data_IF_169742137186
#
_entry.id   IF_169742137186
#
_cell.length_a   1.000
_cell.length_b   1.000
_cell.length_c   1.000
_cell.angle_alpha   90.00
_cell.angle_beta   90.00
_cell.angle_gamma   90.00
#
_symmetry.space_group_name_H-M   'P 1'
#
loop_
_entity.id
_entity.type
_entity.pdbx_description
1 polymer ?
#
# COMPACT_ATOMS: atom_id res chain seq x y z
N UNK A 1 24.06 30.25 -31.88
CA UNK A 1 22.84 29.37 -32.14
C UNK A 1 21.72 29.50 -31.30
N UNK A 2 20.67 29.16 -31.78
CA UNK A 2 19.55 29.06 -30.77
C UNK A 2 19.41 27.38 -30.18
N UNK A 3 19.65 27.20 -28.73
CA UNK A 3 19.96 26.06 -28.27
C UNK A 3 18.35 25.57 -27.48
N UNK A 4 18.24 24.46 -27.73
CA UNK A 4 17.27 24.20 -27.42
C UNK A 4 16.87 22.86 -26.12
N UNK A 5 17.31 22.41 -24.93
CA UNK A 5 17.45 21.52 -23.84
C UNK A 5 16.09 20.65 -23.41
N UNK A 6 16.19 19.71 -23.97
CA UNK A 6 14.89 18.66 -23.42
C UNK A 6 15.41 17.69 -21.98
N UNK A 7 14.50 17.35 -21.21
CA UNK A 7 14.65 16.73 -20.23
C UNK A 7 14.13 15.12 -20.97
N UNK A 8 14.70 14.05 -21.57
CA UNK A 8 13.99 13.13 -22.04
C UNK A 8 13.84 11.97 -20.74
N UNK A 9 12.39 11.65 -20.67
CA UNK A 9 12.07 10.51 -19.84
C UNK A 9 11.73 9.44 -20.43
N UNK A 10 12.69 8.54 -19.97
CA UNK A 10 12.87 7.44 -21.28
C UNK A 10 11.25 6.27 -20.29
N UNK A 11 10.87 5.20 -21.20
CA UNK A 11 11.04 4.38 -22.50
C UNK A 11 9.88 3.98 -23.23
N UNK A 12 8.97 4.64 -23.16
CA UNK A 12 7.64 3.96 -23.70
C UNK A 12 7.42 5.01 -25.16
N UNK A 13 8.04 6.30 -24.99
CA UNK A 13 8.29 6.67 -26.51
C UNK A 13 9.08 6.13 -27.51
N UNK A 14 8.93 5.40 -28.56
CA UNK A 14 9.36 5.13 -30.04
C UNK A 14 8.30 6.67 -30.89
N UNK A 15 9.20 7.42 -30.68
CA UNK A 15 8.82 8.67 -31.98
C UNK A 15 9.60 7.87 -32.34
N UNK A 16 9.02 7.21 -33.90
CA UNK A 16 9.48 7.09 -35.36
C UNK A 16 10.35 8.27 -35.47
N UNK A 17 11.60 8.94 -35.46
CA UNK A 17 12.77 9.54 -35.84
C UNK A 17 13.36 8.57 -37.19
N UNK A 18 12.00 8.66 -38.37
CA UNK A 18 12.57 8.91 -39.66
C UNK A 18 14.04 9.61 -39.88
N UNK A 19 15.41 9.16 -39.34
CA UNK A 19 16.64 9.90 -40.52
C UNK A 19 17.65 8.51 -38.76
N UNK A 20 18.71 8.70 -39.57
CA UNK A 20 20.04 8.13 -38.87
C UNK A 20 20.44 9.35 -38.34
N UNK A 21 20.04 8.89 -36.88
CA UNK A 21 20.63 9.58 -35.65
C UNK A 21 21.62 8.58 -34.97
N UNK A 22 22.95 8.70 -35.42
CA UNK A 22 23.70 7.74 -34.43
C UNK A 22 23.81 8.06 -33.47
N UNK A 23 23.54 7.64 -32.14
CA UNK A 23 23.86 8.25 -30.67
C UNK A 23 22.20 7.56 -29.68
N UNK A 24 21.43 6.21 -30.52
CA UNK A 24 20.67 5.75 -29.68
C UNK A 24 21.54 4.47 -28.48
N UNK A 25 22.39 4.61 -27.92
CA UNK A 25 22.75 3.58 -26.97
C UNK A 25 22.55 4.40 -25.65
N UNK A 26 21.53 4.77 -25.86
CA UNK A 26 20.51 5.65 -24.59
C UNK A 26 20.10 4.25 -23.91
N UNK A 27 19.55 3.15 -24.70
CA UNK A 27 18.57 1.80 -23.87
C UNK A 27 19.58 1.17 -22.71
N UNK A 28 21.11 1.31 -22.82
CA UNK A 28 21.49 -0.05 -22.14
C UNK A 28 22.02 0.72 -20.62
N UNK A 29 22.07 1.75 -20.68
CA UNK A 29 22.49 2.52 -19.26
C UNK A 29 21.18 2.77 -17.91
N UNK A 30 19.73 1.84 -18.22
CA UNK A 30 19.14 2.67 -17.26
C UNK A 30 18.72 1.51 -16.39
N UNK A 31 18.90 0.29 -16.47
CA UNK A 31 18.47 -1.16 -15.22
C UNK A 31 19.53 -1.25 -14.59
N UNK A 32 20.37 -1.03 -14.57
CA UNK A 32 20.80 -1.22 -12.53
C UNK A 32 19.97 -1.08 -11.53
N UNK A 33 19.02 -2.41 -11.65
CA UNK A 33 18.51 -2.67 -10.07
C UNK A 33 17.21 -1.32 -10.17
N UNK A 34 16.59 -1.34 -11.64
CA UNK A 34 15.17 -0.43 -11.73
C UNK A 34 15.36 0.86 -11.54
N UNK A 35 16.73 1.36 -11.03
CA UNK A 35 16.33 2.97 -10.93
C UNK A 35 16.96 3.96 -12.38
N UNK A 36 15.68 4.63 -12.44
CA UNK A 36 15.85 5.50 -13.41
C UNK A 36 16.40 6.99 -13.34
N UNK A 37 17.03 7.37 -14.50
CA UNK A 37 17.44 8.61 -14.41
C UNK A 37 17.02 9.49 -15.17
N UNK A 38 17.05 11.00 -15.12
CA UNK A 38 16.94 12.30 -15.86
C UNK A 38 18.16 12.96 -16.66
N UNK A 39 18.33 12.85 -18.37
CA UNK A 39 19.37 12.87 -18.56
C UNK A 39 18.85 14.39 -19.22
N UNK A 40 19.49 15.36 -19.70
CA UNK A 40 19.48 16.43 -20.34
C UNK A 40 20.42 16.28 -21.67
N UNK A 41 19.62 16.44 -22.83
CA UNK A 41 19.90 16.17 -24.24
C UNK A 41 20.10 17.15 -24.74
N UNK A 42 20.84 18.26 -25.53
CA UNK A 42 21.01 19.15 -26.02
C UNK A 42 21.26 18.51 -27.64
N UNK A 43 20.19 19.60 -28.10
CA UNK A 43 19.97 19.27 -29.87
C UNK A 43 20.29 21.13 -30.60
N UNK A 44 21.32 20.72 -31.59
CA UNK A 44 21.23 22.09 -32.61
C UNK A 44 20.95 21.84 -33.26
N UNK A 45 19.91 23.09 -33.78
CA UNK A 45 19.37 23.38 -34.91
C UNK A 45 20.48 24.37 -36.23
N UNK A 46 19.94 23.82 -37.08
CA UNK A 46 21.18 25.09 -38.02
C UNK A 46 20.19 26.42 -38.43
N UNK A 47 19.20 26.90 -38.21
CA UNK A 47 18.22 27.37 -38.22
C UNK A 47 17.39 27.75 -36.70
N UNK A 48 16.85 28.82 -36.34
CA UNK A 48 15.89 29.21 -35.11
C UNK A 48 14.41 28.64 -36.06
N UNK A 49 14.00 28.40 -36.83
CA UNK A 49 12.65 28.25 -37.21
C UNK A 49 12.93 26.63 -36.93
N UNK A 50 13.56 26.15 -37.70
CA UNK A 50 13.38 24.87 -37.35
C UNK A 50 13.38 24.33 -36.34
N UNK A 51 14.45 24.78 -35.04
CA UNK A 51 14.25 24.95 -33.55
C UNK A 51 12.60 25.13 -33.16
N UNK A 52 12.33 26.28 -33.71
CA UNK A 52 10.90 26.50 -32.70
C UNK A 52 10.00 25.23 -33.19
N UNK A 53 9.92 25.30 -34.70
CA UNK A 53 8.96 24.20 -35.27
C UNK A 53 9.09 22.19 -34.26
N UNK A 54 11.08 22.18 -33.75
CA UNK A 54 10.78 20.56 -32.94
C UNK A 54 10.32 21.40 -31.51
N UNK A 55 10.55 22.21 -31.06
CA UNK A 55 9.76 22.57 -30.01
C UNK A 55 8.13 22.26 -30.13
N UNK A 56 7.81 22.97 -30.55
CA UNK A 56 6.11 23.30 -30.97
C UNK A 56 5.62 21.28 -31.27
N UNK A 57 6.44 20.87 -32.27
CA UNK A 57 5.76 19.25 -32.27
C UNK A 57 5.99 18.23 -31.25
N UNK A 58 7.14 18.69 -30.19
CA UNK A 58 7.79 17.94 -29.03
C UNK A 58 6.48 18.12 -28.10
N UNK A 59 6.18 19.23 -27.83
CA UNK A 59 5.08 20.38 -26.82
C UNK A 59 3.61 19.73 -27.43
N UNK A 60 3.61 19.56 -28.96
CA UNK A 60 2.01 19.06 -29.19
C UNK A 60 1.93 17.14 -28.98
N UNK A 61 3.04 16.69 -29.14
CA UNK A 61 2.77 15.53 -28.61
C UNK A 61 2.74 14.96 -27.04
N UNK A 62 3.18 15.64 -26.51
CA UNK A 62 3.59 15.48 -24.76
C UNK A 62 1.77 16.10 -24.17
N UNK A 63 1.74 16.93 -25.07
CA UNK A 63 -0.02 17.62 -24.98
C UNK A 63 -1.30 16.36 -25.14
N UNK A 64 -0.82 15.73 -25.83
CA UNK A 64 -1.33 14.36 -26.35
C UNK A 64 -1.53 13.35 -25.48
N UNK A 65 -0.54 13.31 -24.16
CA UNK A 65 -0.35 12.42 -23.31
C UNK A 65 -1.54 12.87 -21.91
N UNK A 66 -2.35 12.67 -22.05
CA UNK A 66 -3.62 12.66 -20.82
C UNK A 66 -2.98 12.20 -19.77
N UNK A 67 -2.72 11.44 -19.84
CA UNK A 67 -1.99 10.47 -18.03
C UNK A 67 -1.35 11.19 -17.52
N UNK A 68 -0.57 12.13 -18.13
CA UNK A 68 0.53 13.19 -17.55
C UNK A 68 -0.42 14.24 -16.42
N UNK A 69 -0.03 14.26 -15.39
CA UNK A 69 -0.51 15.31 -14.55
C UNK A 69 0.24 16.79 -14.84
N UNK A 70 -0.90 17.64 -14.66
CA UNK A 70 -0.20 18.88 -14.92
C UNK A 70 -0.35 19.93 -13.24
N UNK A 71 -1.34 19.74 -12.43
CA UNK A 71 -1.06 19.97 -10.92
C UNK A 71 -1.07 19.21 -10.01
N UNK A 72 0.14 18.92 -9.05
CA UNK A 72 -0.49 18.02 -7.83
C UNK A 72 -0.65 18.54 -6.52
N UNK A 73 -0.74 17.85 -5.44
CA UNK A 73 -1.12 18.39 -4.11
C UNK A 73 0.06 17.59 -3.38
N UNK A 74 1.07 18.42 -2.98
CA UNK A 74 1.97 17.37 -2.19
C UNK A 74 2.28 17.93 -0.68
N UNK A 75 1.96 16.43 -0.40
CA UNK A 75 2.07 16.42 0.90
C UNK A 75 3.55 16.01 1.80
N UNK A 76 4.54 16.62 2.64
CA UNK A 76 5.57 15.97 3.02
C UNK A 76 5.73 15.89 4.50
N UNK A 77 6.17 15.01 4.59
CA UNK A 77 6.05 14.30 6.48
C UNK A 77 7.47 14.51 6.48
N UNK A 78 8.20 15.73 7.44
CA UNK A 78 9.59 15.79 7.72
C UNK A 78 9.70 14.77 8.77
N UNK A 79 9.12 14.17 9.49
CA UNK A 79 9.64 13.42 10.71
C UNK A 79 9.46 12.05 10.11
N UNK A 80 9.08 11.65 9.28
CA UNK A 80 9.52 10.33 8.48
C UNK A 80 10.99 9.90 8.38
N UNK A 81 11.29 8.31 8.54
CA UNK A 81 11.99 8.01 8.42
C UNK A 81 13.73 8.66 9.18
N UNK A 82 14.67 9.38 8.12
CA UNK A 82 15.90 9.65 8.51
C UNK A 82 15.47 11.24 8.96
N UNK A 83 14.14 11.43 8.43
CA UNK A 83 13.75 13.26 8.59
C UNK A 83 14.65 14.23 7.45
N UNK A 84 14.49 13.63 6.11
CA UNK A 84 14.59 13.99 5.18
C UNK A 84 14.08 14.27 3.93
N UNK A 85 13.12 14.08 4.48
CA UNK A 85 11.30 14.08 3.29
C UNK A 85 11.44 16.06 2.44
N UNK A 86 11.47 16.59 3.31
CA UNK A 86 11.99 17.95 2.51
C UNK A 86 12.91 18.52 1.83
N UNK A 87 14.15 17.61 2.30
CA UNK A 87 15.17 17.83 1.39
C UNK A 87 15.09 17.14 0.34
N UNK A 88 14.80 15.63 0.25
CA UNK A 88 14.54 14.94 -0.57
C UNK A 88 13.66 15.41 -1.92
N UNK A 89 12.43 15.81 -1.45
CA UNK A 89 11.78 16.46 -2.15
C UNK A 89 12.15 18.11 -3.14
N UNK A 90 12.75 18.83 -2.77
CA UNK A 90 13.08 20.11 -2.49
C UNK A 90 14.65 20.05 -3.65
N UNK A 91 14.90 19.01 -3.37
CA UNK A 91 16.65 18.89 -4.57
C UNK A 91 16.39 17.85 -5.18
N UNK A 92 15.45 16.64 -4.98
CA UNK A 92 15.54 15.68 -5.93
C UNK A 92 14.12 15.65 -6.79
N UNK A 93 12.90 16.17 -6.16
CA UNK A 93 11.97 15.95 -6.93
C UNK A 93 11.50 17.13 -7.60
N UNK A 94 10.95 18.62 -6.85
CA UNK A 94 10.73 19.34 -6.69
C UNK A 94 11.57 20.14 -8.57
N UNK A 95 12.68 20.14 -8.79
CA UNK A 95 13.55 20.32 -10.15
C UNK A 95 12.59 19.27 -11.27
N UNK A 96 12.53 17.85 -11.16
CA UNK A 96 11.98 17.07 -12.05
C UNK A 96 10.26 17.77 -12.54
N UNK A 97 9.76 18.07 -10.94
CA UNK A 97 8.25 18.30 -11.38
C UNK A 97 8.53 19.80 -12.02
N UNK A 98 9.22 20.99 -12.26
CA UNK A 98 9.01 22.11 -12.80
C UNK A 98 9.60 21.82 -14.09
N UNK A 99 10.71 20.85 -14.62
CA UNK A 99 10.65 20.62 -15.81
C UNK A 99 10.07 19.94 -16.78
N UNK A 100 9.48 19.48 -15.64
CA UNK A 100 7.89 18.55 -17.15
C UNK A 100 6.67 19.71 -16.76
N UNK A 101 6.95 20.61 -16.53
CA UNK A 101 6.05 21.94 -16.53
C UNK A 101 4.54 21.65 -15.45
N UNK A 102 4.93 20.43 -14.03
CA UNK A 102 4.04 20.47 -13.23
C UNK A 102 3.81 21.42 -12.48
N UNK A 103 2.69 21.72 -11.72
CA UNK A 103 3.11 23.27 -10.71
C UNK A 103 2.54 22.30 -9.00
N UNK A 104 3.12 22.15 -8.66
CA UNK A 104 2.84 21.85 -6.86
C UNK A 104 2.45 22.86 -6.19
N UNK A 105 1.17 22.42 -5.63
CA UNK A 105 1.13 23.14 -4.17
C UNK A 105 1.65 21.67 -2.98
N UNK A 106 2.25 22.45 -2.30
CA UNK A 106 3.31 21.34 -1.14
C UNK A 106 2.70 22.22 0.30
N UNK A 107 2.03 21.29 0.75
CA UNK A 107 1.76 21.53 2.33
C UNK A 107 2.88 20.37 3.76
N UNK A 108 3.64 21.09 4.15
CA UNK A 108 4.26 20.16 4.95
C UNK A 108 3.78 20.10 6.49
N UNK A 109 3.40 18.85 6.44
CA UNK A 109 2.84 18.09 7.91
C UNK A 109 3.43 18.64 8.64
N UNK A 110 1.90 18.91 9.95
CA UNK A 110 3.07 19.43 11.77
C UNK A 110 2.98 18.80 12.27
N UNK A 111 1.99 17.81 11.97
CA UNK A 111 1.19 16.80 13.32
C UNK A 111 0.90 15.58 12.50
N UNK A 112 0.79 14.54 13.18
CA UNK A 112 0.11 13.04 13.11
C UNK A 112 -1.25 13.47 12.35
N UNK A 113 -1.48 12.70 11.34
CA UNK A 113 -2.90 12.73 10.77
C UNK A 113 -3.14 14.42 9.71
N UNK A 114 -2.07 15.40 9.80
CA UNK A 114 -2.61 16.88 9.12
C UNK A 114 -2.58 16.31 7.36
N UNK A 115 -2.12 15.45 7.23
CA UNK A 115 -2.70 15.53 5.65
C UNK A 115 -3.94 14.53 5.35
N UNK A 116 -4.45 14.23 6.58
CA UNK A 116 -5.67 13.57 6.67
C UNK A 116 -6.58 14.51 6.94
N UNK A 117 -6.59 15.22 8.00
CA UNK A 117 -7.53 15.87 8.20
C UNK A 117 -7.90 17.14 7.35
N UNK A 118 -6.87 17.74 6.55
CA UNK A 118 -6.56 18.96 5.56
C UNK A 118 -7.61 18.05 4.14
N UNK A 119 -6.99 17.09 3.98
CA UNK A 119 -8.21 16.51 2.68
C UNK A 119 -9.44 16.05 2.95
N UNK A 120 -9.91 16.05 4.33
CA UNK A 120 -11.33 15.97 4.54
C UNK A 120 -12.10 17.11 4.63
N UNK A 121 -11.28 18.13 5.47
CA UNK A 121 -11.85 19.36 5.26
C UNK A 121 -11.33 21.08 4.40
N UNK A 122 -10.26 20.96 4.52
CA UNK A 122 -9.93 21.95 3.54
C UNK A 122 -9.77 21.77 2.07
N UNK A 123 -9.61 20.52 1.42
CA UNK A 123 -8.80 20.64 0.11
C UNK A 123 -9.52 20.31 -0.96
N UNK A 124 -9.70 21.13 -1.90
CA UNK A 124 -10.67 20.85 -3.15
C UNK A 124 -9.83 20.03 -4.02
N UNK A 125 -9.50 18.98 -4.16
CA UNK A 125 -9.10 17.85 -4.43
C UNK A 125 -9.31 17.84 -6.27
N UNK A 126 -10.34 17.85 -6.06
CA UNK A 126 -11.13 18.23 -8.01
C UNK A 126 -10.40 18.93 -8.52
N UNK A 127 -8.96 20.09 -8.40
CA UNK A 127 -8.46 20.88 -8.84
C UNK A 127 -6.94 20.11 -9.56
N UNK A 128 -6.70 18.97 -8.81
CA UNK A 128 -5.37 18.45 -9.07
C UNK A 128 -5.80 17.02 -9.47
N UNK A 129 -4.58 17.01 -10.37
CA UNK A 129 -4.73 15.33 -10.81
C UNK A 129 -3.87 14.39 -10.65
N UNK A 130 -4.06 14.66 -9.01
CA UNK A 130 -3.24 13.56 -7.77
C UNK A 130 -2.71 14.22 -6.98
N UNK A 131 -2.41 13.11 -5.82
CA UNK A 131 -1.72 13.66 -4.57
C UNK A 131 -0.36 12.93 -4.34
N UNK A 132 0.47 13.52 -4.23
CA UNK A 132 2.06 13.15 -3.97
C UNK A 132 2.38 13.02 -1.78
N UNK A 133 2.38 12.10 -2.07
CA UNK A 133 3.06 11.75 -0.64
C UNK A 133 4.30 11.82 -0.32
N UNK A 134 4.99 12.15 0.24
CA UNK A 134 6.46 12.69 0.58
C UNK A 134 7.12 12.03 2.22
N UNK A 135 7.14 10.59 1.99
CA UNK A 135 7.28 10.09 3.35
C UNK A 135 6.79 8.85 3.08
N UNK A 136 6.54 8.05 4.20
CA UNK A 136 6.96 6.41 4.17
C UNK A 136 5.01 5.68 4.18
N UNK A 137 5.29 4.18 4.61
CA UNK A 137 3.94 3.93 4.01
C UNK A 137 3.06 3.99 5.06
N UNK A 138 3.40 4.77 6.30
CA UNK A 138 2.17 4.91 7.43
C UNK A 138 1.09 6.46 6.84
N UNK A 139 1.97 7.32 6.12
CA UNK A 139 1.74 8.46 5.25
C UNK A 139 0.76 8.21 3.99
N UNK A 140 1.39 7.62 3.53
CA UNK A 140 0.54 6.69 2.37
C UNK A 140 -0.12 6.30 2.52
N UNK A 141 -0.84 5.70 4.11
CA UNK A 141 -2.19 4.57 4.30
C UNK A 141 -3.00 5.87 4.47
N UNK A 142 -2.61 6.95 5.37
CA UNK A 142 -3.00 8.23 5.81
C UNK A 142 -3.92 8.85 4.71
N UNK A 143 -3.21 9.17 3.79
CA UNK A 143 -4.04 9.33 2.35
C UNK A 143 -4.82 9.10 1.73
N UNK A 144 -4.51 7.94 1.60
CA UNK A 144 -5.25 6.53 1.00
C UNK A 144 -6.73 6.32 1.73
N UNK A 145 -6.44 6.40 3.47
CA UNK A 145 -7.72 6.34 3.92
C UNK A 145 -8.37 8.02 3.93
N UNK A 146 -7.78 8.72 3.52
CA UNK A 146 -8.75 10.27 3.61
C UNK A 146 -9.57 10.55 2.42
N UNK A 147 -8.76 10.00 1.37
CA UNK A 147 -9.53 9.93 -0.05
C UNK A 147 -10.60 8.80 0.05
N UNK A 148 -10.23 7.77 -0.08
CA UNK A 148 -11.53 6.93 0.33
C UNK A 148 -12.37 7.30 1.09
N UNK A 149 -12.26 7.54 2.09
CA UNK A 149 -13.51 8.18 3.13
C UNK A 149 -13.91 9.38 2.69
N UNK A 150 -13.53 10.31 2.16
CA UNK A 150 -14.22 11.23 1.12
C UNK A 150 -15.18 10.57 0.17
N UNK A 151 -14.59 9.85 -0.72
CA UNK A 151 -15.06 9.35 -2.05
C UNK A 151 -16.52 8.53 -1.32
N UNK A 152 -16.35 7.91 -0.57
CA UNK A 152 -17.59 6.86 0.35
C UNK A 152 -18.64 8.65 0.64
N UNK A 153 -18.01 9.68 1.40
CA UNK A 153 -19.10 10.22 2.10
C UNK A 153 -19.66 10.67 0.44
N UNK A 154 -18.71 11.48 -0.55
CA UNK A 154 -19.78 12.27 -1.60
C UNK A 154 -20.26 11.21 -2.32
N UNK A 155 -20.51 9.78 -2.49
CA UNK A 155 -21.16 9.07 -2.96
C UNK A 155 -22.16 8.64 -2.46
N UNK A 156 -22.47 9.00 -1.28
CA UNK A 156 -23.52 8.65 -0.50
C UNK A 156 -23.14 6.92 0.02
N UNK A 157 -22.08 6.35 0.07
CA UNK A 157 -21.88 5.01 0.49
C UNK A 157 -21.57 5.36 2.34
N UNK A 158 -22.10 4.49 2.96
CA UNK A 158 -22.49 4.26 4.02
C UNK A 158 -20.80 3.05 4.68
N UNK A 159 -19.67 3.74 4.49
CA UNK A 159 -18.87 2.52 5.06
C UNK A 159 -18.65 2.05 6.18
N UNK A 160 -19.50 2.26 6.93
CA UNK A 160 -19.89 1.66 8.08
C UNK A 160 -20.67 0.04 7.59
N UNK A 161 -21.55 -0.14 6.78
CA UNK A 161 -21.90 -1.50 6.57
C UNK A 161 -20.58 -2.45 5.64
N UNK A 162 -20.61 -3.65 6.28
CA UNK A 162 -19.12 -4.23 5.83
C UNK A 162 -19.95 -5.00 4.20
N UNK A 163 -21.00 -4.63 3.81
CA UNK A 163 -21.74 -5.41 2.86
C UNK A 163 -22.13 -4.63 1.44
N UNK A 164 -21.75 -3.74 1.76
CA UNK A 164 -21.68 -2.10 0.64
C UNK A 164 -20.48 -2.06 -0.01
N UNK A 165 -20.63 -2.69 -1.76
CA UNK A 165 -19.81 -2.15 -2.43
C UNK A 165 -18.91 -0.64 -2.43
N UNK A 166 -17.90 -1.04 -1.94
CA UNK A 166 -17.24 0.54 -1.92
C UNK A 166 -16.72 1.62 -3.27
N UNK A 167 -16.98 2.63 -3.24
CA UNK A 167 -17.05 3.81 -4.29
C UNK A 167 -15.02 3.63 -5.09
N UNK A 168 -14.65 3.29 -6.17
CA UNK A 168 -13.16 3.61 -6.29
C UNK A 168 -13.00 4.99 -6.07
N UNK A 169 -11.58 4.96 -5.82
CA UNK A 169 -11.02 6.74 -5.68
C UNK A 169 -10.71 7.13 -6.81
N UNK A 170 -10.60 7.66 -7.94
CA UNK A 170 -10.03 8.13 -9.33
C UNK A 170 -9.11 9.09 -9.32
N UNK A 171 -8.73 9.42 -7.76
CA UNK A 171 -7.55 10.61 -8.13
C UNK A 171 -5.63 9.75 -7.65
N UNK A 172 -5.12 9.79 -8.50
CA UNK A 172 -4.24 8.85 -8.03
C UNK A 172 -3.15 9.69 -7.03
N UNK A 173 -2.90 8.57 -6.34
CA UNK A 173 -1.31 8.90 -5.29
C UNK A 173 0.09 8.68 -5.85
N UNK A 174 0.75 9.59 -5.80
CA UNK A 174 2.05 9.18 -6.07
C UNK A 174 2.81 9.15 -4.55
N UNK A 175 4.13 8.26 -4.51
CA UNK A 175 5.10 8.03 -3.42
C UNK A 175 6.07 8.36 -3.81
N UNK A 176 6.69 9.14 -2.48
CA UNK A 176 8.48 9.69 -3.27
C UNK A 176 8.73 9.14 -1.56
N UNK A 177 9.64 8.21 -1.73
CA UNK A 177 10.19 7.48 -0.44
C UNK A 177 11.19 8.04 0.27
N UNK A 178 10.43 8.61 1.06
CA UNK A 178 11.14 9.37 2.31
C UNK A 178 11.16 8.51 3.65
N UNK A 179 10.70 7.16 4.12
CA UNK A 179 10.30 6.60 5.33
C UNK A 179 11.52 5.49 5.44
N UNK A 180 11.27 4.68 6.68
CA UNK A 180 12.09 3.86 6.80
C UNK A 180 12.19 2.36 6.23
N UNK A 181 10.89 1.98 5.86
CA UNK A 181 11.01 0.71 4.86
C UNK A 181 10.52 1.13 3.35
N UNK A 182 9.51 2.08 3.32
CA UNK A 182 9.17 2.57 1.90
C UNK A 182 8.90 1.03 0.83
N UNK A 183 8.13 0.24 1.72
CA UNK A 183 7.00 -1.51 1.23
C UNK A 183 6.65 -0.78 -0.32
N UNK A 184 5.58 0.28 0.02
CA UNK A 184 4.84 0.67 -0.80
C UNK A 184 5.68 0.73 -2.22
N UNK A 185 6.11 2.13 -2.48
CA UNK A 185 7.37 2.53 -2.85
C UNK A 185 7.81 1.18 -3.72
N UNK A 186 8.43 0.41 -3.20
CA UNK A 186 9.66 -0.90 -3.26
C UNK A 186 8.42 -1.45 -4.60
N UNK A 187 6.81 -1.99 -4.12
CA UNK A 187 6.19 -2.72 -4.32
C UNK A 187 6.12 -2.37 -6.17
N UNK A 188 6.03 -1.21 -5.82
CA UNK A 188 5.15 -0.72 -7.20
C UNK A 188 6.22 0.06 -8.27
N UNK A 189 7.33 0.49 -8.09
CA UNK A 189 8.62 0.92 -8.41
C UNK A 189 9.46 -0.25 -8.78
N UNK A 190 9.60 -0.98 -8.18
CA UNK A 190 10.64 -2.25 -7.57
C UNK A 190 12.20 -1.62 -7.12
N UNK A 191 12.21 -0.49 -6.32
CA UNK A 191 12.85 0.81 -5.80
C UNK A 191 12.75 1.85 -5.09
N UNK A 192 13.25 2.23 -4.34
CA UNK A 192 13.09 3.18 -3.21
C UNK A 192 14.03 3.98 -3.64
N UNK A 193 14.09 4.82 -4.73
CA UNK A 193 14.84 5.56 -5.52
C UNK A 193 13.85 6.82 -5.78
N UNK A 194 13.77 8.08 -4.78
CA UNK A 194 13.41 8.71 -5.06
C UNK A 194 12.74 9.70 -6.61
N UNK A 195 14.27 9.32 -7.16
CA UNK A 195 14.35 10.28 -8.58
C UNK A 195 13.35 9.63 -9.46
N UNK A 196 13.28 8.15 -9.35
CA UNK A 196 12.86 6.87 -10.43
C UNK A 196 10.80 7.17 -9.99
N UNK A 197 10.87 7.31 -8.72
CA UNK A 197 9.52 7.45 -8.51
C UNK A 197 8.90 8.74 -9.00
N UNK A 198 9.83 9.96 -8.57
CA UNK A 198 9.51 11.49 -9.18
C UNK A 198 8.90 11.34 -10.82
N UNK A 199 9.97 9.95 -11.52
CA UNK A 199 9.69 10.03 -13.60
C UNK A 199 8.80 8.99 -13.42
N UNK A 200 8.11 8.07 -12.52
CA UNK A 200 6.66 7.38 -12.96
C UNK A 200 5.89 8.33 -12.51
N UNK A 201 5.52 9.30 -11.69
CA UNK A 201 4.52 10.13 -11.85
C UNK A 201 4.49 11.50 -13.16
N UNK A 202 5.52 11.81 -13.37
CA UNK A 202 5.83 12.69 -14.41
C UNK A 202 5.03 12.13 -15.56
N UNK A 203 5.65 10.92 -15.90
CA UNK A 203 5.14 10.49 -17.20
C UNK A 203 3.59 9.85 -16.84
N UNK A 204 2.75 10.21 -16.01
CA UNK A 204 1.58 9.52 -15.26
C UNK A 204 1.30 8.16 -15.69
N UNK A 205 2.51 7.41 -15.40
CA UNK A 205 2.52 5.77 -15.09
C UNK A 205 1.87 5.50 -13.61
N UNK A 206 0.48 4.79 -14.03
CA UNK A 206 -0.48 4.40 -12.94
C UNK A 206 -0.50 2.81 -12.63
N UNK A 207 -1.16 2.51 -11.70
CA UNK A 207 -1.51 0.79 -12.03
C UNK A 207 -2.73 1.12 -10.54
N UNK A 208 -3.54 -0.02 -10.62
CA UNK A 208 -4.70 0.11 -9.52
C UNK A 208 -3.90 -0.49 -8.34
N UNK A 209 -4.83 -0.41 -7.17
CA UNK A 209 -4.18 -1.25 -6.07
C UNK A 209 -5.24 -1.17 -4.91
N UNK A 210 -5.10 -2.94 -4.62
CA UNK A 210 -6.62 -3.03 -4.10
C UNK A 210 -6.57 -2.71 -2.34
N UNK A 211 -7.68 -2.76 -1.90
CA UNK A 211 -7.96 -1.95 -0.66
C UNK A 211 -8.89 -2.97 -0.10
N UNK A 212 -8.38 -3.27 1.58
CA UNK A 212 -9.35 -3.89 2.39
C UNK A 212 -10.02 -2.86 3.40
N UNK A 213 -11.40 -3.30 4.06
CA UNK A 213 -11.78 -2.52 5.11
C UNK A 213 -11.63 -3.59 6.13
N UNK A 214 -10.78 -3.19 7.37
CA UNK A 214 -11.03 -3.70 8.85
C UNK A 214 -12.35 -2.99 9.36
N UNK A 215 -13.42 -4.27 9.54
CA UNK A 215 -14.12 -4.15 10.59
C UNK A 215 -13.62 -5.16 12.45
N UNK A 216 -14.52 -3.89 13.06
CA UNK A 216 -14.23 -4.99 14.84
C UNK A 216 -16.49 -5.09 15.05
N UNK A 217 -16.77 -5.66 15.21
CA UNK A 217 -18.43 -6.51 15.57
C UNK A 217 -19.25 -5.47 14.33
N UNK A 218 -18.97 -5.51 13.34
CA UNK A 218 -19.61 -4.87 11.95
C UNK A 218 -19.48 -3.05 12.40
N UNK A 219 -18.48 -3.12 12.85
CA UNK A 219 -18.11 -1.54 13.50
C UNK A 219 -16.60 -0.92 11.96
N UNK A 220 -16.84 -0.27 11.23
CA UNK A 220 -15.33 0.12 10.01
C UNK A 220 -14.51 0.64 11.25
N UNK A 221 -13.11 0.10 11.33
CA UNK A 221 -12.07 0.66 11.88
C UNK A 221 -11.35 1.67 10.61
N UNK A 222 -10.92 0.69 10.12
CA UNK A 222 -10.11 1.75 8.59
C UNK A 222 -9.74 0.82 7.51
N UNK A 223 -8.95 1.34 6.21
CA UNK A 223 -8.69 0.71 5.04
C UNK A 223 -7.04 0.36 5.78
N UNK A 224 -6.83 -0.86 4.74
CA UNK A 224 -5.65 -1.31 4.62
C UNK A 224 -4.87 -1.73 3.22
N UNK A 225 -3.92 -1.02 2.65
CA UNK A 225 -3.40 -1.40 1.59
C UNK A 225 -2.25 -2.67 1.70
N UNK A 226 -1.84 -2.72 2.36
CA UNK A 226 0.06 -3.28 2.85
C UNK A 226 -0.31 -4.35 3.35
N UNK A 227 -0.66 -4.35 5.16
CA UNK A 227 -0.19 -5.09 5.57
C UNK A 227 -1.30 -5.53 7.11
N UNK A 228 -1.97 -6.37 7.20
CA UNK A 228 -2.59 -6.79 8.79
C UNK A 228 -1.57 -7.46 9.27
N UNK A 229 -0.81 -7.59 10.72
CA UNK A 229 0.13 -8.13 11.34
C UNK A 229 -0.42 -8.35 12.91
N UNK A 230 -0.52 -9.63 13.61
CA UNK A 230 -1.14 -10.16 14.31
C UNK A 230 0.07 -11.05 15.37
N UNK A 231 -0.03 -10.91 16.72
CA UNK A 231 0.86 -11.69 17.57
C UNK A 231 2.32 -11.05 16.79
N UNK A 232 3.47 -11.73 17.14
CA UNK A 232 4.86 -11.27 16.57
C UNK A 232 4.61 -10.12 16.17
N UNK A 233 4.19 -9.64 14.81
CA UNK A 233 4.35 -8.47 13.74
C UNK A 233 3.71 -7.62 14.32
N UNK A 234 2.20 -7.44 15.24
CA UNK A 234 1.29 -6.68 16.09
C UNK A 234 2.73 -6.22 16.75
N UNK A 235 2.93 -7.26 18.10
CA UNK A 235 3.61 -7.02 19.49
C UNK A 235 4.87 -6.12 19.17
N UNK A 236 5.39 -6.34 17.99
CA UNK A 236 6.84 -5.90 17.45
C UNK A 236 6.41 -4.41 16.99
N UNK A 237 5.72 -3.90 16.59
CA UNK A 237 4.97 -2.92 15.74
C UNK A 237 5.21 -1.76 17.20
N UNK A 238 4.37 -2.66 18.37
CA UNK A 238 3.75 -1.81 19.44
C UNK A 238 4.75 -1.61 20.43
N UNK A 239 5.94 -2.59 20.37
CA UNK A 239 6.84 -2.29 21.33
C UNK A 239 7.61 -1.02 20.13
N UNK A 240 7.60 -1.19 19.03
CA UNK A 240 8.49 -0.25 18.07
C UNK A 240 8.17 1.37 18.01
N UNK A 241 6.98 1.45 18.45
CA UNK A 241 6.05 2.83 18.31
C UNK A 241 6.46 3.39 20.27
N UNK A 242 6.36 2.84 21.01
CA UNK A 242 6.83 3.23 22.32
C UNK A 242 8.79 3.94 22.16
N UNK A 243 9.67 3.14 21.21
CA UNK A 243 11.05 3.75 20.72
C UNK A 243 11.57 4.45 19.75
N UNK A 244 10.07 5.37 19.01
CA UNK A 244 9.95 6.34 17.65
C UNK A 244 11.71 6.96 17.70
N UNK A 245 12.20 7.60 19.41
CA UNK A 245 13.15 8.21 19.26
C UNK A 245 14.59 7.99 18.79
N UNK A 246 14.21 6.53 18.40
CA UNK A 246 15.81 5.94 17.65
C UNK A 246 15.77 5.47 16.43
N UNK A 247 14.78 6.18 15.93
CA UNK A 247 14.32 6.15 14.38
C UNK A 247 14.66 4.66 13.68
N UNK A 248 15.21 4.24 13.19
CA UNK A 248 14.40 3.02 12.25
C UNK A 248 14.90 1.37 13.30
N UNK A 249 16.03 1.88 13.77
CA UNK A 249 16.69 0.77 14.72
C UNK A 249 15.69 0.28 15.59
N UNK A 250 14.97 1.15 15.93
CA UNK A 250 13.91 0.68 16.96
C UNK A 250 13.02 -1.05 16.45
N UNK A 251 13.39 -1.07 14.83
CA UNK A 251 12.58 -2.27 14.51
C UNK A 251 13.38 -3.26 15.09
N UNK A 252 14.69 -3.13 14.58
CA UNK A 252 15.53 -4.58 14.92
C UNK A 252 15.48 -4.77 16.26
N UNK A 253 15.64 -3.71 17.06
CA UNK A 253 15.03 -3.71 18.76
C UNK A 253 14.08 -4.58 19.42
N UNK A 254 13.02 -4.50 18.50
CA UNK A 254 11.33 -4.49 19.27
C UNK A 254 11.39 -6.02 19.03
N UNK A 255 12.09 -6.52 17.18
CA UNK A 255 11.97 -7.51 16.72
C UNK A 255 12.48 -8.85 17.36
N UNK A 256 14.07 -8.11 17.78
CA UNK A 256 14.87 -9.09 18.46
C UNK A 256 13.98 -9.18 19.84
N UNK A 257 13.41 -8.99 20.70
CA UNK A 257 12.70 -8.56 21.86
C UNK A 257 11.73 -9.51 21.81
N UNK A 258 11.10 -9.51 20.77
CA UNK A 258 10.05 -10.27 20.60
C UNK A 258 9.77 -11.82 20.05
N UNK A 259 10.86 -11.75 18.99
CA UNK A 259 11.76 -13.03 19.15
C UNK A 259 11.88 -13.94 20.68
N UNK A 260 12.79 -13.13 21.40
CA UNK A 260 13.11 -14.02 22.53
C UNK A 260 11.86 -14.43 23.58
N UNK A 261 11.00 -13.28 23.21
CA UNK A 261 9.82 -13.74 24.34
C UNK A 261 8.81 -14.42 23.62
N UNK A 262 8.67 -14.80 22.16
CA UNK A 262 8.34 -16.18 21.53
C UNK A 262 6.67 -16.76 22.67
N UNK A 263 6.17 -15.63 22.26
CA UNK A 263 4.07 -15.91 22.56
C UNK A 263 3.61 -16.19 21.71
N UNK A 264 2.41 -17.16 22.06
CA UNK A 264 1.73 -17.31 21.51
C UNK A 264 0.33 -17.52 21.28
N UNK A 265 -0.35 -17.64 20.32
CA UNK A 265 -1.58 -16.79 20.56
C UNK A 265 -3.06 -17.80 19.87
N UNK A 266 -3.82 -17.85 20.93
CA UNK A 266 -5.01 -19.10 20.67
C UNK A 266 -6.20 -18.28 19.83
N UNK A 267 -6.76 -19.00 19.06
CA UNK A 267 -7.96 -18.66 18.59
C UNK A 267 -8.34 -18.97 17.09
N UNK A 268 -9.34 -19.01 16.19
CA UNK A 268 -10.18 -19.12 15.11
C UNK A 268 -9.88 -18.07 14.44
N UNK A 269 -9.32 -18.68 13.19
CA UNK A 269 -9.11 -17.81 12.08
C UNK A 269 -10.20 -18.84 10.70
N UNK A 270 -11.37 -17.78 10.39
CA UNK A 270 -12.43 -18.03 9.28
C UNK A 270 -12.16 -17.67 8.21
N UNK A 271 -11.75 -18.12 7.22
CA UNK A 271 -11.53 -17.54 5.57
C UNK A 271 -12.14 -17.62 4.74
N UNK A 272 -12.52 -16.84 3.47
CA UNK A 272 -13.46 -17.33 2.15
C UNK A 272 -12.40 -17.30 1.20
N UNK A 273 -11.86 -18.44 0.52
CA UNK A 273 -10.83 -18.32 -0.36
C UNK A 273 -10.90 -17.78 -1.76
N UNK A 274 -9.89 -17.17 -2.62
CA UNK A 274 -10.34 -17.02 -3.65
C UNK A 274 -10.82 -18.00 -4.84
N UNK A 275 -11.23 -17.60 -5.61
CA UNK A 275 -11.88 -18.26 -6.78
C UNK A 275 -11.09 -18.90 -7.62
N UNK A 276 -10.81 -19.62 -8.28
CA UNK A 276 -10.09 -20.36 -9.02
C UNK A 276 -8.64 -20.98 -9.19
N UNK A 277 -7.82 -20.26 -10.19
CA UNK A 277 -6.77 -20.99 -10.27
C UNK A 277 -5.52 -20.25 -9.68
N UNK A 278 -6.07 -19.39 -9.01
CA UNK A 278 -5.28 -17.57 -8.10
C UNK A 278 -5.40 -18.77 -6.41
N UNK A 279 -5.49 -19.96 -6.58
CA UNK A 279 -5.41 -20.49 -5.18
C UNK A 279 -3.97 -20.69 -4.53
N UNK A 280 -2.88 -20.09 -5.03
CA UNK A 280 -1.28 -20.51 -4.91
C UNK A 280 -0.85 -19.03 -4.80
N UNK A 281 -0.14 -18.50 -3.71
CA UNK A 281 1.00 -17.72 -3.16
C UNK A 281 2.12 -18.28 -3.22
N UNK A 282 2.14 -18.98 -4.13
CA UNK A 282 3.37 -20.32 -4.01
C UNK A 282 3.99 -20.20 -5.32
N UNK A 283 2.90 -19.61 -6.31
CA UNK A 283 3.44 -19.35 -7.55
C UNK A 283 4.75 -18.53 -8.17
N UNK A 284 5.47 -17.94 -7.41
CA UNK A 284 6.69 -16.63 -7.68
C UNK A 284 6.77 -15.84 -8.65
N UNK A 285 4.95 -15.70 -8.99
CA UNK A 285 5.46 -14.66 -10.22
C UNK A 285 4.73 -13.25 -9.04
N UNK A 286 5.62 -12.70 -9.33
CA UNK A 286 6.06 -11.27 -8.43
C UNK A 286 4.85 -10.14 -9.11
N UNK A 287 4.14 -8.99 -8.36
CA UNK A 287 3.59 -8.39 -9.16
C UNK A 287 4.43 -7.23 -9.63
N UNK A 288 4.37 -6.84 -10.85
CA UNK A 288 5.60 -5.74 -11.79
C UNK A 288 4.42 -5.16 -12.62
N UNK A 289 4.68 -3.89 -12.80
CA UNK A 289 4.31 -3.19 -14.01
C UNK A 289 5.03 -3.09 -14.94
N UNK A 290 4.54 -3.79 -16.21
CA UNK A 290 2.61 -3.97 -16.21
C UNK A 290 2.67 -5.43 -15.83
N UNK A 291 1.86 -5.47 -15.20
CA UNK A 291 1.32 -6.74 -14.78
C UNK A 291 -0.21 -7.65 -14.77
N UNK A 292 0.02 -8.30 -15.77
CA UNK A 292 -0.55 -9.65 -16.59
C UNK A 292 -2.13 -9.65 -15.32
N UNK A 293 -1.68 -10.28 -14.29
CA UNK A 293 -2.87 -10.45 -13.33
C UNK A 293 -3.57 -10.03 -13.08
N UNK A 294 -2.73 -8.46 -12.31
CA UNK A 294 -3.97 -7.35 -12.10
C UNK A 294 -4.47 -6.68 -13.27
N UNK A 295 -3.61 -6.54 -14.67
CA UNK A 295 -4.94 -5.80 -15.95
C UNK A 295 -6.31 -6.66 -16.01
N UNK A 296 -6.00 -8.23 -16.07
CA UNK A 296 -6.94 -9.39 -16.56
C UNK A 296 -8.19 -9.08 -15.69
N UNK A 297 -7.80 -8.97 -13.99
CA UNK A 297 -8.96 -9.05 -12.76
C UNK A 297 -9.50 -7.49 -13.04
N UNK A 298 -8.72 -6.29 -13.42
CA UNK A 298 -9.27 -5.28 -13.44
C UNK A 298 -10.32 -5.01 -14.90
N UNK A 299 -9.73 -6.14 -15.91
CA UNK A 299 -10.85 -5.97 -17.28
C UNK A 299 -11.70 -6.76 -16.79
N UNK A 300 -11.94 -7.85 -16.23
CA UNK A 300 -13.25 -8.57 -15.84
C UNK A 300 -14.25 -7.97 -15.08
N UNK A 301 -13.73 -6.71 -13.67
CA UNK A 301 -14.64 -6.05 -13.06
C UNK A 301 -15.21 -4.99 -13.96
N UNK A 302 -14.93 -4.47 -14.94
CA UNK A 302 -15.00 -3.76 -15.86
C UNK A 302 -16.35 -4.31 -16.87
N UNK A 303 -16.01 -5.68 -17.23
CA UNK A 303 -16.57 -5.69 -18.23
C UNK A 303 -18.34 -6.55 -17.29
N UNK A 304 -17.84 -7.05 -15.92
CA UNK A 304 -19.10 -7.19 -15.17
C UNK A 304 -20.18 -5.94 -15.00
N UNK A 305 -19.62 -4.81 -14.49
CA UNK A 305 -19.94 -3.23 -14.56
C UNK A 305 -21.09 -3.29 -15.57
N UNK A 306 -20.60 -3.66 -16.32
CA UNK A 306 -21.16 -2.76 -18.06
C UNK A 306 -22.91 -4.00 -18.75
N UNK A 307 -22.53 -5.56 -17.54
CA UNK A 307 -23.59 -6.52 -17.72
C UNK A 307 -24.56 -6.63 -16.61
N UNK A 308 -24.50 -5.63 -15.76
CA UNK A 308 -25.34 -5.39 -14.83
C UNK A 308 -26.28 -4.42 -14.75
N UNK A 309 -26.11 -3.71 -15.87
CA UNK A 309 -27.16 -2.81 -16.08
C UNK A 309 -28.73 -3.60 -16.71
N UNK A 310 -28.34 -4.51 -17.15
CA UNK A 310 -29.20 -5.07 -18.37
C UNK A 310 -29.98 -6.31 -17.09
N UNK A 311 -28.94 -7.11 -16.54
CA UNK A 311 -29.48 -8.01 -16.02
C UNK A 311 -30.16 -7.84 -14.28
N UNK A 312 -29.93 -6.46 -13.79
CA UNK A 312 -30.50 -6.01 -12.68
C UNK A 312 -32.05 -5.96 -12.65
N UNK A 313 -32.48 -6.06 -13.85
CA UNK A 313 -34.24 -6.16 -14.11
C UNK A 313 -34.71 -7.85 -13.65
N UNK A 314 -33.89 -9.26 -14.23
CA UNK A 314 -34.41 -10.43 -13.96
C UNK A 314 -34.11 -11.02 -12.30
N UNK A 315 -33.06 -10.37 -11.92
CA UNK A 315 -33.12 -11.11 -10.47
C UNK A 315 -33.74 -10.81 -9.15
N UNK A 316 -34.43 -10.04 -9.28
CA UNK A 316 -35.41 -9.85 -8.05
C UNK A 316 -35.93 -11.27 -7.40
N UNK A 317 -35.67 -12.52 -7.78
CA UNK A 317 -36.49 -13.86 -7.54
C UNK A 317 -35.23 -15.20 -7.46
N UNK A 318 -34.12 -14.66 -7.63
CA UNK A 318 -32.69 -16.20 -6.97
C UNK A 318 -32.59 -15.23 -5.83
N UNK A 319 -32.51 -15.89 -4.45
CA UNK A 319 -32.02 -16.18 -3.55
C UNK A 319 -30.78 -16.58 -3.48
N UNK A 320 -30.01 -15.75 -3.61
CA UNK A 320 -28.44 -15.96 -3.87
C UNK A 320 -28.03 -16.55 -2.68
N UNK A 321 -27.27 -18.60 -2.81
CA UNK A 321 -26.91 -19.36 -1.85
C UNK A 321 -25.75 -19.01 -3.07
N UNK A 322 -24.78 -18.27 -2.70
CA UNK A 322 -23.34 -17.94 -2.89
C UNK A 322 -22.60 -18.39 -1.56
N UNK A 323 -22.79 -18.62 -0.92
CA UNK A 323 -22.13 -18.79 0.10
C UNK A 323 -21.03 -20.08 -0.26
N UNK A 324 -19.80 -19.03 -1.13
CA UNK A 324 -18.90 -19.80 -0.51
C UNK A 324 -18.41 -20.49 0.66
N UNK A 325 -17.89 -21.57 0.76
CA UNK A 325 -17.49 -22.63 2.34
C UNK A 325 -16.48 -21.70 2.64
N UNK A 326 -16.71 -21.27 4.33
CA UNK A 326 -15.87 -20.30 4.92
C UNK A 326 -15.21 -21.72 5.28
N UNK A 327 -13.54 -21.72 5.42
CA UNK A 327 -12.71 -22.21 6.11
C UNK A 327 -12.60 -22.03 7.39
N UNK A 328 -12.23 -23.15 7.99
CA UNK A 328 -12.13 -22.71 9.73
C UNK A 328 -10.86 -23.29 10.25
N UNK A 329 -10.06 -22.67 10.79
CA UNK A 329 -8.78 -23.22 11.40
C UNK A 329 -8.54 -22.59 12.96
N UNK A 330 -9.06 -23.31 13.56
CA UNK A 330 -8.98 -23.00 15.10
C UNK A 330 -7.25 -23.99 15.81
N UNK A 331 -6.39 -22.91 16.17
CA UNK A 331 -4.74 -23.24 16.40
C UNK A 331 -4.11 -21.96 17.51
N UNK A 332 -2.75 -22.42 17.49
CA UNK A 332 -2.41 -21.57 18.48
C UNK A 332 -0.92 -21.22 17.66
N UNK A 333 -1.21 -19.74 17.33
CA UNK A 333 -0.18 -19.11 16.33
C UNK A 333 0.90 -18.12 16.70
N UNK A 334 2.03 -17.97 16.28
CA UNK A 334 2.95 -17.34 16.51
C UNK A 334 2.79 -15.75 16.10
N UNK A 335 2.28 -15.81 15.27
CA UNK A 335 1.88 -14.70 13.85
C UNK A 335 0.60 -15.15 13.19
N UNK A 336 -0.21 -14.38 12.61
CA UNK A 336 -1.20 -13.99 11.91
C UNK A 336 -0.95 -12.77 10.91
N UNK A 337 -0.66 -12.89 9.31
CA UNK A 337 -0.86 -11.89 8.81
C UNK A 337 -1.66 -11.82 7.60
N UNK A 338 -2.37 -10.57 7.22
CA UNK A 338 -2.94 -10.81 5.78
C UNK A 338 -2.44 -9.43 5.01
N UNK A 339 -1.17 -10.12 4.04
CA UNK A 339 -0.99 -9.21 3.21
C UNK A 339 -1.54 -8.86 1.97
N UNK A 340 -1.93 -7.64 1.33
CA UNK A 340 -2.38 -7.13 0.10
C UNK A 340 -1.23 -7.03 -0.68
N UNK A 341 -0.17 -6.53 -0.57
CA UNK A 341 0.84 -6.62 -1.53
C UNK A 341 2.00 -7.47 -1.07
N UNK A 342 2.80 -7.41 -1.60
CA UNK A 342 4.28 -8.05 -1.70
C UNK A 342 5.12 -7.43 0.03
N UNK A 343 4.59 -6.42 0.22
CA UNK A 343 5.27 -6.23 1.27
C UNK A 343 7.10 -6.04 1.22
N UNK A 344 7.52 -6.40 -0.40
CA UNK A 344 9.01 -6.19 -0.27
C UNK A 344 9.41 -5.06 -0.07
N UNK A 345 10.96 -4.98 -0.29
CA UNK A 345 11.76 -3.65 0.82
C UNK A 345 13.43 -3.99 0.40
N UNK A 346 14.06 -2.67 0.38
CA UNK A 346 15.46 -3.36 0.14
C UNK A 346 15.95 -4.38 1.07
N UNK A 347 16.09 -4.26 2.39
CA UNK A 347 16.04 -5.70 3.40
C UNK A 347 15.51 -6.97 3.09
N UNK A 348 13.99 -7.25 2.45
CA UNK A 348 13.96 -7.83 2.44
C UNK A 348 13.07 -7.90 0.66
N UNK A 349 14.05 -8.43 -0.39
CA UNK A 349 13.44 -8.12 -1.76
C UNK A 349 12.31 -8.93 -1.94
N UNK A 350 11.58 -9.79 -1.67
CA UNK A 350 11.13 -10.96 -1.71
C UNK A 350 10.27 -10.39 -1.19
N UNK A 351 10.20 -9.58 0.36
CA UNK A 351 8.71 -9.20 1.30
C UNK A 351 7.95 -10.40 1.69
N UNK A 352 7.13 -9.80 2.49
CA UNK A 352 6.34 -11.20 3.41
C UNK A 352 5.24 -12.30 2.18
N UNK A 353 4.98 -11.68 1.33
CA UNK A 353 3.99 -12.93 0.13
C UNK A 353 4.95 -12.23 -1.10
N UNK A 354 5.99 -12.95 -1.49
CA UNK A 354 6.50 -13.00 -3.08
C UNK A 354 5.85 -12.43 -4.09
N UNK A 355 4.00 -13.21 -4.15
CA UNK A 355 3.49 -13.69 -4.95
C UNK A 355 2.01 -13.10 -4.51
N UNK A 356 2.07 -11.48 -4.10
CA UNK A 356 0.92 -11.15 -3.88
C UNK A 356 0.84 -10.30 -5.02
N UNK A 357 -0.11 -10.07 -5.60
CA UNK A 357 -0.13 -8.42 -6.38
C UNK A 357 -1.33 -7.30 -6.00
N UNK A 358 -0.89 -6.26 -6.44
CA UNK A 358 -1.38 -5.16 -6.47
C UNK A 358 -2.64 -5.31 -6.12
N UNK A 359 -3.94 -5.72 -7.36
CA UNK A 359 -4.62 -5.25 -7.91
C UNK A 359 -5.29 -6.68 -8.84
N UNK A 360 -5.20 -8.01 -7.53
CA UNK A 360 -6.19 -9.04 -8.37
C UNK A 360 -7.19 -9.19 -7.21
N UNK A 361 -7.95 -8.37 -6.53
CA UNK A 361 -8.98 -9.01 -6.21
C UNK A 361 -9.08 -9.76 -4.75
N UNK A 362 -7.62 -9.98 -4.14
CA UNK A 362 -6.98 -11.16 -3.01
C UNK A 362 -5.86 -10.43 -2.41
N UNK A 363 -6.19 -11.30 -1.27
CA UNK A 363 -4.80 -11.18 0.27
C UNK A 363 -4.54 -12.70 0.28
N UNK A 364 -3.08 -12.54 0.35
CA UNK A 364 -2.08 -13.44 1.12
C UNK A 364 -2.22 -13.43 3.18
N UNK A 365 -3.03 -14.69 3.06
CA UNK A 365 -3.09 -15.01 4.92
C UNK A 365 -2.25 -15.71 4.94
N UNK A 366 -1.10 -15.68 6.19
CA UNK A 366 -0.11 -16.21 6.24
C UNK A 366 -0.78 -16.59 7.76
N UNK A 367 -0.55 -18.00 8.01
CA UNK A 367 -0.07 -18.13 9.36
C UNK A 367 0.92 -18.89 9.79
N UNK A 368 1.19 -18.46 10.72
CA UNK A 368 2.67 -18.97 11.36
C UNK A 368 2.01 -20.09 12.77
N UNK A 369 2.15 -21.11 12.92
CA UNK A 369 1.39 -22.28 13.84
C UNK A 369 2.78 -21.87 14.96
N UNK A 370 1.96 -22.72 15.89
CA UNK A 370 3.08 -23.07 17.00
C UNK A 370 4.79 -23.94 16.43
N UNK A 371 5.78 -23.16 16.83
CA UNK A 371 7.20 -23.60 15.93
C UNK A 371 8.73 -23.24 17.29
N UNK A 372 9.39 -24.15 17.19
CA UNK A 372 10.71 -23.55 17.89
C UNK A 372 11.44 -22.43 17.61
N UNK A 373 12.13 -21.61 18.74
CA UNK A 373 12.73 -20.75 17.70
C UNK A 373 13.70 -20.67 16.69
N UNK A 374 14.43 -21.67 17.02
CA UNK A 374 15.15 -22.11 15.69
C UNK A 374 14.53 -22.08 14.10
N UNK A 375 13.36 -22.94 14.01
CA UNK A 375 12.56 -22.91 13.05
C UNK A 375 11.91 -22.11 13.05
N UNK A 376 11.44 -21.00 13.90
CA UNK A 376 11.25 -19.48 13.51
C UNK A 376 12.10 -18.71 13.02
N UNK A 377 12.66 -18.38 13.63
CA UNK A 377 14.36 -17.79 13.31
C UNK A 377 14.66 -17.91 12.04
N UNK A 378 14.29 -19.22 11.51
CA UNK A 378 14.36 -19.84 10.01
C UNK A 378 13.67 -19.46 9.17
N UNK A 379 13.09 -19.15 9.65
CA UNK A 379 11.34 -18.56 8.93
C UNK A 379 11.36 -16.92 8.57
N UNK A 380 12.52 -16.49 9.39
CA UNK A 380 12.75 -14.53 9.59
C UNK A 380 13.53 -14.34 8.60
N UNK A 381 14.72 -15.21 8.25
CA UNK A 381 16.15 -15.50 7.68
C UNK A 381 15.06 -15.50 6.39
N UNK A 382 14.55 -16.68 5.77
CA UNK A 382 13.96 -16.50 4.34
C UNK A 382 13.41 -15.64 3.74
N UNK A 383 12.78 -14.77 4.64
CA UNK A 383 12.68 -13.15 4.48
C UNK A 383 13.58 -12.18 3.71
N UNK A 384 14.41 -12.78 4.35
CA UNK A 384 15.82 -12.01 3.27
C UNK A 384 16.77 -12.76 2.68
N UNK A 385 17.00 -13.80 2.19
CA UNK A 385 17.39 -14.87 1.54
C UNK A 385 16.35 -15.20 -0.09
N UNK A 386 16.62 -15.88 -0.88
CA UNK A 386 15.77 -16.70 -1.97
C UNK A 386 15.27 -17.83 -1.45
N UNK A 387 15.38 -18.27 -0.09
CA UNK A 387 14.33 -19.91 -0.39
C UNK A 387 13.02 -19.34 -0.09
N UNK A 388 12.50 -20.31 -0.03
CA UNK A 388 11.10 -20.16 -0.34
C UNK A 388 10.83 -20.21 1.03
N UNK A 389 9.81 -18.76 1.60
CA UNK A 389 9.75 -18.79 3.12
C UNK A 389 8.67 -19.71 3.57
N UNK A 390 7.69 -20.27 2.77
CA UNK A 390 6.41 -20.78 2.79
C UNK A 390 6.45 -22.24 2.68
N UNK A 391 8.20 -23.21 2.54
CA UNK A 391 8.05 -24.21 2.42
C UNK A 391 8.69 -24.43 4.12
N UNK A 392 7.77 -24.30 4.71
CA UNK A 392 8.07 -24.88 6.17
C UNK A 392 6.42 -25.24 6.81
N UNK A 393 7.10 -26.32 7.32
CA UNK A 393 5.41 -27.38 8.17
C UNK A 393 4.58 -26.17 9.03
N UNK A 394 5.28 -25.67 9.66
CA UNK A 394 4.44 -24.55 10.51
C UNK A 394 3.93 -23.60 9.98
N UNK A 395 4.27 -23.18 8.81
CA UNK A 395 3.70 -22.13 7.64
C UNK A 395 2.45 -22.34 6.96
N UNK A 396 1.18 -21.78 6.92
CA UNK A 396 0.44 -22.47 6.37
C UNK A 396 0.13 -20.99 5.75
N UNK A 397 -0.15 -20.72 4.16
CA UNK A 397 -0.63 -19.61 3.64
C UNK A 397 -1.84 -20.23 2.59
N UNK A 398 -2.63 -19.10 2.67
CA UNK A 398 -3.85 -19.03 1.63
C UNK A 398 -3.89 -17.81 0.75
N UNK A 399 -4.79 -17.85 -0.47
CA UNK A 399 -5.04 -16.74 -1.41
C UNK A 399 -6.56 -16.41 -1.01
N UNK A 400 -7.09 -15.58 -0.13
CA UNK A 400 -8.27 -15.46 0.46
C UNK A 400 -8.84 -13.81 -0.16
N UNK A 401 -10.29 -13.54 0.23
CA UNK A 401 -11.00 -12.65 -0.15
C UNK A 401 -11.12 -12.22 1.08
N UNK A 402 -11.84 -12.52 2.25
CA UNK A 402 -12.19 -12.00 3.43
C UNK A 402 -11.85 -13.52 4.72
N UNK A 403 -11.07 -12.56 5.45
CA UNK A 403 -11.38 -13.72 6.55
C UNK A 403 -11.58 -12.92 8.13
N UNK A 404 -11.67 -13.49 9.32
CA UNK A 404 -12.16 -13.28 10.36
C UNK A 404 -11.50 -13.99 11.27
N UNK A 405 -10.98 -12.97 12.23
CA UNK A 405 -10.14 -13.53 13.87
C UNK A 405 -10.78 -13.76 14.84
N UNK A 406 -10.97 -14.73 15.42
CA UNK A 406 -11.60 -14.56 16.96
C UNK A 406 -10.77 -15.37 18.01
N UNK A 407 -10.16 -14.58 18.88
CA UNK A 407 -9.14 -14.81 20.11
C UNK A 407 -9.87 -15.68 20.95
N UNK A 408 -9.13 -17.04 21.27
CA UNK A 408 -9.60 -17.83 22.51
C UNK A 408 -9.67 -17.30 24.01
N UNK A 409 -10.98 -16.02 24.41
CA UNK A 409 -11.22 -15.98 25.78
C UNK A 409 -10.42 -17.11 26.17
N UNK A 410 -9.91 -16.53 27.45
CA UNK A 410 -9.49 -17.19 28.53
C UNK A 410 -10.39 -17.38 29.70
N UNK A 411 -11.10 -17.97 30.11
CA UNK A 411 -12.34 -18.40 31.42
C UNK A 411 -11.67 -17.64 32.53
N UNK A 412 -11.41 -16.32 32.14
CA UNK A 412 -10.81 -15.81 33.77
C UNK A 412 -11.75 -14.32 33.57
N UNK A 413 -13.19 -14.73 33.60
CA UNK A 413 -13.98 -13.04 34.28
C UNK A 413 -15.50 -13.62 34.95
N UNK A 414 -14.92 -13.67 36.04
CA UNK A 414 -16.47 -13.72 37.18
C UNK A 414 -17.29 -12.47 36.70
N UNK A 415 -18.25 -12.66 36.98
CA UNK A 415 -19.43 -11.28 36.72
C UNK A 415 -19.09 -10.37 37.05
N UNK A 416 -18.54 -9.86 38.23
CA UNK A 416 -18.11 -8.67 39.08
C UNK A 416 -17.45 -7.85 38.26
N UNK A 417 -16.79 -7.72 37.41
CA UNK A 417 -15.71 -6.97 36.71
C UNK A 417 -16.49 -6.23 35.31
N UNK A 418 -17.80 -6.70 35.21
CA UNK A 418 -18.89 -6.18 33.54
C UNK A 418 -19.46 -4.72 34.59
N UNK A 419 -19.74 -4.75 35.89
CA UNK A 419 -20.56 -3.43 36.35
C UNK A 419 -19.25 -2.80 36.53
N UNK A 420 -18.16 -2.16 36.77
CA UNK A 420 -17.23 -1.40 37.22
C UNK A 420 -16.89 -0.64 35.55
N UNK A 421 -16.61 -1.06 34.52
CA UNK A 421 -16.64 -0.84 33.19
C UNK A 421 -17.69 0.56 32.84
N UNK A 422 -18.72 -0.07 33.15
CA UNK A 422 -19.97 1.14 33.07
C UNK A 422 -19.87 2.81 33.90
N UNK A 423 -19.02 2.83 34.89
CA UNK A 423 -19.69 4.00 35.42
C UNK A 423 -17.97 4.77 35.15
N UNK A 424 -17.34 4.66 34.45
CA UNK A 424 -15.92 5.78 34.30
C UNK A 424 -15.72 6.07 32.35
N UNK A 425 -17.31 6.34 32.07
CA UNK A 425 -17.35 7.13 30.85
C UNK A 425 -17.75 8.73 31.13
N UNK A 426 -16.60 9.61 31.64
CA UNK A 426 -17.02 10.90 31.94
C UNK A 426 -14.95 11.39 31.98
N UNK A 427 -14.91 12.31 30.98
CA UNK A 427 -13.56 12.66 30.87
C UNK A 427 -12.79 12.19 30.02
N UNK A 428 -12.44 12.37 28.72
CA UNK A 428 -11.21 12.21 28.02
C UNK A 428 -9.97 12.78 28.40
N UNK A 429 -8.95 12.30 29.12
CA UNK A 429 -7.44 12.61 29.01
C UNK A 429 -6.61 11.20 27.93
N UNK A 430 -5.97 11.50 27.23
CA UNK A 430 -5.11 11.16 26.81
C UNK A 430 -4.44 10.57 28.02
N UNK A 431 -4.42 8.96 28.43
CA UNK A 431 -3.88 8.30 29.31
C UNK A 431 -3.27 7.16 28.70
N UNK A 432 -1.93 6.97 28.97
CA UNK A 432 -1.24 6.08 28.38
C UNK A 432 -1.91 4.37 28.84
N UNK A 433 -1.88 3.37 27.89
CA UNK A 433 -2.80 2.35 28.01
C UNK A 433 -1.64 1.15 29.05
N UNK A 434 -2.57 0.47 29.59
CA UNK A 434 -1.89 -0.14 30.92
C UNK A 434 -1.31 -1.30 31.10
N UNK A 435 0.09 -1.10 31.19
CA UNK A 435 1.14 -1.99 30.96
C UNK A 435 1.22 -2.66 32.08
N UNK A 436 0.71 -4.21 32.17
CA UNK A 436 0.62 -5.12 33.15
C UNK A 436 0.95 -6.33 32.75
N UNK A 437 1.84 -7.12 32.87
CA UNK A 437 1.75 -9.15 32.51
C UNK A 437 0.77 -9.29 32.68
N UNK A 438 0.18 -10.04 31.84
CA UNK A 438 -1.35 -10.70 31.95
C UNK A 438 -2.16 -10.39 30.71
N UNK A 439 -2.16 -9.50 29.61
CA UNK A 439 -2.90 -9.83 28.25
C UNK A 439 -3.03 -10.65 27.61
N UNK A 440 -3.64 -11.71 27.44
CA UNK A 440 -3.60 -12.73 26.66
C UNK A 440 -4.07 -13.06 25.15
N UNK A 441 -4.31 -11.49 25.00
CA UNK A 441 -4.16 -10.62 23.36
C UNK A 441 -3.20 -10.16 23.05
N UNK A 442 -2.91 -10.31 21.91
CA UNK A 442 -1.57 -9.46 21.04
C UNK A 442 -3.05 -7.88 20.72
N UNK A 443 -2.17 -7.08 19.67
CA UNK A 443 -3.24 -6.32 19.20
C UNK A 443 -2.72 -6.59 17.56
N UNK A 444 -3.41 -5.86 16.52
CA UNK A 444 -2.87 -5.88 15.50
C UNK A 444 -2.52 -4.74 14.85
N UNK A 445 -1.40 -4.86 13.93
CA UNK A 445 -1.05 -3.78 12.82
C UNK A 445 -2.02 -3.93 11.97
N UNK A 446 -1.94 -2.62 11.23
CA UNK A 446 -2.16 -2.42 10.42
C UNK A 446 -1.54 -0.84 9.14
N UNK A 447 -1.01 -1.84 8.69
CA UNK A 447 -0.14 -0.62 7.97
C UNK A 447 0.52 0.47 8.60
N UNK A 448 1.13 -0.34 9.55
CA UNK A 448 1.66 0.73 10.43
C UNK A 448 1.58 1.49 11.93
N UNK A 449 0.07 0.91 11.51
CA UNK A 449 -0.92 1.70 12.91
C UNK A 449 -1.26 0.47 13.88
N UNK A 450 -1.55 0.49 15.44
CA UNK A 450 -2.19 -0.16 15.92
C UNK A 450 -3.67 -0.57 16.39
N UNK A 451 -4.24 -1.19 16.01
CA UNK A 451 -5.67 -1.93 15.95
C UNK A 451 -5.14 -2.03 17.43
N UNK A 452 -6.16 -1.68 18.56
CA UNK A 452 -6.01 -2.25 20.28
C UNK A 452 -7.37 -3.25 19.97
N UNK A 453 -8.76 -3.88 18.97
CA UNK A 453 -9.46 -4.56 19.36
C UNK A 453 -8.32 -5.61 18.55
N UNK A 454 -8.84 -6.71 19.19
CA UNK A 454 -7.81 -8.31 19.35
C UNK A 454 -9.11 -8.93 18.20
N UNK A 455 -10.24 -9.24 17.89
CA UNK A 455 -11.29 -9.48 17.20
C UNK A 455 -11.81 -9.22 16.16
N UNK A 456 -11.47 -9.13 14.61
CA UNK A 456 -11.39 -8.13 13.71
C UNK A 456 -12.21 -9.09 12.75
N UNK A 457 -12.43 -8.34 11.30
CA UNK A 457 -13.16 -9.10 10.16
C UNK A 457 -12.05 -7.70 8.99
N UNK A 458 -11.89 -8.84 8.06
CA UNK A 458 -11.42 -8.12 7.27
C UNK A 458 -11.91 -8.70 5.50
N UNK A 459 -12.52 -7.53 5.04
CA UNK A 459 -12.85 -7.50 3.58
C UNK A 459 -12.22 -6.65 2.66
N UNK A 460 -11.91 -7.42 1.93
CA UNK A 460 -11.01 -7.29 0.70
C UNK A 460 -11.88 -6.90 -0.37
N UNK A 461 -11.61 -5.26 -0.82
CA UNK A 461 -12.56 -4.70 -1.96
C UNK A 461 -11.49 -4.26 -2.99
N UNK A 462 -11.42 -4.90 -4.43
CA UNK A 462 -10.66 -4.69 -5.67
C UNK A 462 -11.11 -3.06 -5.61
N UNK A 463 -10.79 -1.98 -5.24
CA UNK A 463 -10.80 -0.62 -5.27
C UNK A 463 -9.55 -0.20 -6.59
N UNK A 464 -9.83 0.51 -7.29
CA UNK A 464 -9.54 1.17 -8.27
C UNK A 464 -8.86 2.38 -7.44
N UNK A 465 -7.56 2.63 -7.12
CA UNK A 465 -6.84 3.75 -6.44
C UNK A 465 -6.15 4.40 -7.31
#
# INVERSE_FOLDING_TARGET
MPTVSFCYINPVFRIPLFGKIKGLDFFQSLTKHHRWRCKALMFHCKDKSQCQQWVQTINDQLSLLCSRPKRLLVYINPYSGKRLGKRIYEQRVAPLFAQASISTDVIVTKHANHARDHLETEADVEQYDGVVCVGGDGMFSEIIHSLLYRTQRVSGVDHHQYDQDLVPCDLRVGIIPAGSTDCICYATTGTNDPVTSALHIVLGDSQPIDVSSVHHNNTFLRYSTSLLGYGFYGDMLMDSERKRWMGPARYDLSGVKMFLNHHYYKGTVSFLPAEGNLEFPKDKMGCRSPCHICKTSVNRLSLSGDQVCEMAKEKSDREMSDDGAWHVIRGTFLAINAVCISCACPRSPGGLSPSAHLADGTMDLILVHRASRLDFLRHLIRHTNKDDQFNLSFVEVHRVRQFRFAPEQSDVTSEAELSECSRKIGTAQVGSAPTGPGTSHSSWSCDGEILPQAAIQLIHTQLKC
#
